data_IF_317323472194
#
_entry.id   IF_317323472194
#
_cell.length_a   1.000
_cell.length_b   1.000
_cell.length_c   1.000
_cell.angle_alpha   90.00
_cell.angle_beta   90.00
_cell.angle_gamma   90.00
#
_symmetry.space_group_name_H-M   'P 1'
#
loop_
_entity.id
_entity.type
_entity.pdbx_description
1 polymer ?
#
# COMPACT_ATOMS: atom_id res chain seq x y z
N UNK A 1 -0.85 -0.08 -13.73
CA UNK A 1 -2.17 0.79 -12.86
C UNK A 1 -1.40 1.40 -11.53
N UNK A 2 -1.79 2.81 -11.72
CA UNK A 2 -1.56 3.33 -9.73
C UNK A 2 -2.55 3.25 -9.12
N UNK A 3 -1.99 3.29 -7.89
CA UNK A 3 -3.15 3.48 -7.02
C UNK A 3 -2.34 4.22 -5.67
N UNK A 4 -3.42 4.95 -4.98
CA UNK A 4 -3.29 5.77 -4.04
C UNK A 4 -3.86 5.58 -2.97
N UNK A 5 -3.09 4.80 -1.66
CA UNK A 5 -4.39 4.37 -0.96
C UNK A 5 -3.84 4.70 0.37
N UNK A 6 -4.79 4.97 1.51
CA UNK A 6 -4.76 5.70 2.52
C UNK A 6 -4.93 4.54 4.58
N UNK A 7 -4.46 4.74 5.15
CA UNK A 7 -5.08 4.66 6.10
C UNK A 7 -5.43 5.39 7.26
N UNK A 8 -6.64 5.21 7.11
CA UNK A 8 -7.47 6.55 7.93
C UNK A 8 -7.23 6.63 9.66
N UNK A 9 -5.89 6.94 9.83
CA UNK A 9 -5.70 7.36 11.25
C UNK A 9 -5.88 8.82 11.15
N UNK A 10 -6.69 9.40 12.37
CA UNK A 10 -6.75 10.09 12.65
C UNK A 10 -5.89 11.48 13.44
N UNK A 11 -4.37 11.33 13.53
CA UNK A 11 -3.81 12.02 14.30
C UNK A 11 -2.49 11.99 13.48
N UNK A 12 -1.97 10.15 13.45
CA UNK A 12 -1.22 9.85 12.22
C UNK A 12 -1.98 9.62 11.10
N UNK A 13 -1.44 10.25 9.67
CA UNK A 13 -1.78 10.13 8.89
C UNK A 13 -1.09 9.23 7.61
N UNK A 14 -0.96 8.20 6.85
CA UNK A 14 -0.44 7.42 6.53
C UNK A 14 -1.25 7.36 4.73
N UNK A 15 0.34 7.12 3.55
CA UNK A 15 -0.42 6.79 2.26
C UNK A 15 0.81 6.04 1.78
N UNK A 16 0.30 5.40 1.02
CA UNK A 16 1.29 4.79 -0.07
C UNK A 16 0.57 5.31 -1.82
N UNK A 17 1.59 5.07 -2.59
CA UNK A 17 1.57 6.16 -3.85
C UNK A 17 2.37 4.39 -4.45
N UNK A 18 1.53 3.47 -5.27
CA UNK A 18 2.18 2.53 -5.74
C UNK A 18 1.76 2.14 -7.53
N UNK A 19 2.53 1.47 -8.25
CA UNK A 19 2.39 1.41 -9.57
C UNK A 19 2.29 -0.51 -9.40
N UNK A 20 1.23 -0.95 -9.78
CA UNK A 20 0.95 -2.21 -10.21
C UNK A 20 0.86 -2.62 -11.32
N UNK A 21 1.93 -3.71 -12.20
CA UNK A 21 1.58 -3.90 -13.30
C UNK A 21 0.74 -5.47 -13.15
N UNK A 22 -0.33 -5.85 -13.47
CA UNK A 22 -1.08 -7.12 -13.94
C UNK A 22 -0.66 -8.16 -14.93
N UNK A 23 -0.60 -7.42 -15.72
CA UNK A 23 0.20 -7.83 -17.71
C UNK A 23 1.42 -9.13 -16.79
N UNK A 24 1.50 -9.75 -16.12
CA UNK A 24 2.48 -10.32 -16.11
C UNK A 24 2.75 -11.96 -16.96
N UNK A 25 1.37 -11.86 -17.98
CA UNK A 25 1.38 -12.44 -19.46
C UNK A 25 1.98 -12.76 -20.40
N UNK A 26 2.38 -11.74 -20.62
CA UNK A 26 3.41 -10.97 -21.58
C UNK A 26 4.53 -10.85 -20.76
N UNK A 27 4.99 -10.68 -19.57
CA UNK A 27 6.20 -11.25 -19.49
C UNK A 27 7.05 -12.26 -19.45
N UNK A 28 5.54 -13.41 -19.13
CA UNK A 28 6.23 -14.52 -19.54
C UNK A 28 6.25 -15.41 -20.43
N UNK A 29 5.14 -15.06 -21.54
CA UNK A 29 5.12 -15.03 -23.30
C UNK A 29 6.54 -14.90 -23.79
N UNK A 30 6.91 -13.07 -23.53
CA UNK A 30 8.46 -12.95 -24.03
C UNK A 30 9.43 -13.68 -23.69
N UNK A 31 9.80 -14.14 -22.30
CA UNK A 31 10.64 -14.96 -21.58
C UNK A 31 10.59 -16.34 -22.02
N UNK A 32 9.83 -17.24 -22.60
CA UNK A 32 9.43 -18.05 -23.58
C UNK A 32 10.07 -17.78 -24.86
N UNK A 33 9.68 -16.99 -25.37
CA UNK A 33 10.04 -16.95 -26.81
C UNK A 33 11.57 -16.50 -26.91
N UNK A 34 12.41 -15.40 -25.51
CA UNK A 34 13.54 -15.33 -26.14
C UNK A 34 14.41 -16.46 -25.59
N UNK A 35 13.97 -17.52 -24.95
CA UNK A 35 14.70 -18.78 -24.24
C UNK A 35 14.82 -19.58 -25.17
N UNK A 36 13.93 -20.17 -26.07
CA UNK A 36 13.75 -20.97 -27.53
C UNK A 36 14.90 -20.49 -28.30
N UNK A 37 15.23 -19.31 -28.36
CA UNK A 37 16.30 -18.83 -29.30
C UNK A 37 17.86 -18.55 -28.45
N UNK A 38 17.64 -19.33 -27.05
CA UNK A 38 19.25 -19.15 -26.53
C UNK A 38 20.20 -20.17 -26.53
N UNK A 39 20.96 -20.51 -26.64
CA UNK A 39 22.44 -21.52 -26.59
C UNK A 39 23.23 -21.36 -25.60
N UNK A 40 23.34 -22.21 -24.70
CA UNK A 40 24.70 -22.13 -23.91
C UNK A 40 24.35 -21.41 -22.49
N UNK A 41 24.95 -21.57 -21.45
CA UNK A 41 24.89 -21.18 -20.09
C UNK A 41 24.63 -19.67 -19.32
N UNK A 42 25.70 -18.97 -20.29
CA UNK A 42 25.81 -17.46 -20.19
C UNK A 42 24.80 -17.33 -20.42
N UNK A 43 24.15 -17.33 -21.95
CA UNK A 43 22.69 -16.46 -22.54
C UNK A 43 21.68 -16.70 -21.74
N UNK A 44 21.63 -18.14 -21.12
CA UNK A 44 20.39 -18.56 -20.31
C UNK A 44 20.57 -17.39 -18.99
N UNK A 45 21.54 -17.57 -18.35
CA UNK A 45 21.65 -16.43 -16.99
C UNK A 45 21.28 -14.95 -17.75
N UNK A 46 22.33 -14.65 -18.54
CA UNK A 46 21.64 -13.10 -18.93
C UNK A 46 20.24 -12.76 -18.77
N UNK A 47 19.50 -14.00 -19.64
CA UNK A 47 18.13 -13.50 -20.12
C UNK A 47 17.31 -14.45 -18.82
N UNK A 48 17.36 -14.70 -17.49
CA UNK A 48 17.21 -14.86 -16.64
C UNK A 48 17.08 -13.63 -15.72
N UNK A 49 18.02 -13.34 -15.74
CA UNK A 49 18.53 -11.97 -14.86
C UNK A 49 17.59 -10.89 -15.67
N UNK A 50 18.08 -10.71 -16.93
CA UNK A 50 16.80 -9.56 -17.81
C UNK A 50 15.66 -9.72 -17.16
N UNK A 51 14.58 -10.84 -17.14
CA UNK A 51 13.65 -10.81 -16.66
C UNK A 51 13.35 -11.01 -15.09
N UNK A 52 14.28 -11.56 -13.83
CA UNK A 52 14.43 -10.96 -13.11
C UNK A 52 13.75 -9.79 -13.08
N UNK A 53 14.78 -8.66 -13.33
CA UNK A 53 14.36 -7.29 -13.54
C UNK A 53 13.21 -6.99 -13.57
N UNK A 54 13.02 -7.40 -14.58
CA UNK A 54 11.49 -6.99 -15.29
C UNK A 54 10.64 -7.38 -14.37
N UNK A 55 10.76 -8.35 -14.03
CA UNK A 55 9.41 -8.77 -12.85
C UNK A 55 9.73 -8.35 -11.36
N UNK A 56 10.63 -7.29 -11.37
CA UNK A 56 10.96 -6.23 -9.76
C UNK A 56 10.36 -5.32 -10.10
N UNK A 57 9.63 -4.75 -11.13
CA UNK A 57 9.16 -3.60 -11.74
C UNK A 57 8.02 -3.68 -11.69
N UNK A 58 7.11 -4.92 -11.71
CA UNK A 58 5.84 -5.36 -11.47
C UNK A 58 5.15 -4.72 -10.17
N UNK A 59 5.32 -4.47 -9.54
CA UNK A 59 5.70 -3.51 -8.22
C UNK A 59 6.22 -2.92 -8.10
N UNK A 60 5.96 -1.17 -8.38
CA UNK A 60 6.68 -0.21 -7.55
C UNK A 60 6.25 0.50 -6.89
N UNK A 61 6.79 1.02 -5.40
CA UNK A 61 6.30 1.39 -4.42
C UNK A 61 6.79 2.93 -4.68
N UNK A 62 6.47 4.32 -5.16
CA UNK A 62 6.57 4.91 -5.76
C UNK A 62 6.97 6.43 -4.62
N UNK A 63 5.91 6.30 -3.63
CA UNK A 63 6.02 7.33 -2.85
C UNK A 63 5.20 6.45 -1.20
N UNK A 64 5.47 7.56 0.06
CA UNK A 64 4.97 7.24 1.22
C UNK A 64 5.17 7.67 2.17
N UNK A 65 4.07 8.49 3.36
CA UNK A 65 4.52 9.13 4.08
C UNK A 65 3.85 8.93 5.78
N UNK A 66 4.28 8.92 6.46
CA UNK A 66 3.53 9.17 7.89
C UNK A 66 3.47 10.61 8.39
N UNK A 67 2.82 11.08 8.84
CA UNK A 67 2.42 12.42 9.15
C UNK A 67 2.03 12.56 10.40
N UNK A 68 2.92 13.37 11.43
CA UNK A 68 2.11 13.27 12.86
C UNK A 68 1.37 15.23 12.47
N UNK A 69 -0.30 14.98 12.36
CA UNK A 69 -0.35 16.54 12.16
C UNK A 69 -0.24 17.33 13.45
N UNK A 70 -0.19 16.84 14.14
CA UNK A 70 -0.53 17.28 16.14
C UNK A 70 0.54 17.20 16.64
N UNK A 71 1.79 17.27 16.22
CA UNK A 71 3.22 16.70 17.54
C UNK A 71 2.51 17.24 18.91
N UNK A 72 3.12 16.39 19.97
CA UNK A 72 3.22 16.72 21.17
C UNK A 72 1.78 17.28 21.45
N UNK A 73 0.58 16.80 20.71
CA UNK A 73 -0.86 16.63 21.80
C UNK A 73 -1.90 15.74 21.68
N UNK A 74 -2.25 15.09 22.68
CA UNK A 74 -2.78 13.97 22.30
C UNK A 74 -3.98 14.26 21.66
N UNK A 75 -4.10 12.56 21.30
CA UNK A 75 -5.19 12.68 20.32
C UNK A 75 -6.74 12.87 20.86
N UNK A 76 -7.14 12.80 22.17
CA UNK A 76 -8.70 12.68 23.11
C UNK A 76 -8.79 14.84 23.24
N UNK A 77 -7.36 15.48 22.81
CA UNK A 77 -7.54 16.97 22.68
C UNK A 77 -7.84 17.87 21.45
N UNK A 78 -7.67 16.81 20.05
CA UNK A 78 -7.30 17.43 18.75
C UNK A 78 -8.95 17.56 18.56
N UNK A 79 -9.48 18.82 17.64
CA UNK A 79 -10.65 19.01 17.31
C UNK A 79 -11.12 18.12 16.02
N UNK A 80 -11.76 18.12 15.81
CA UNK A 80 -12.41 16.73 14.48
C UNK A 80 -12.19 17.79 13.45
N UNK A 81 -12.52 19.17 13.10
CA UNK A 81 -12.60 20.15 12.49
C UNK A 81 -11.10 20.73 12.17
N UNK A 82 -10.47 20.66 13.08
CA UNK A 82 -8.76 20.97 12.69
C UNK A 82 -8.13 20.11 12.50
N UNK A 83 -8.63 18.11 12.38
CA UNK A 83 -7.99 16.97 11.80
C UNK A 83 -8.19 17.13 10.23
N UNK A 84 -9.81 17.27 9.57
CA UNK A 84 -9.93 17.57 8.26
C UNK A 84 -9.20 18.79 7.93
N UNK A 85 -9.20 20.12 8.59
CA UNK A 85 -8.29 20.65 8.10
C UNK A 85 -6.95 20.32 7.56
N UNK A 86 -6.09 20.29 8.42
CA UNK A 86 -4.79 20.12 8.18
C UNK A 86 -4.70 18.79 6.95
N UNK A 87 -5.30 17.56 7.64
CA UNK A 87 -5.59 16.57 6.14
C UNK A 87 -5.72 17.10 5.08
N UNK A 88 -6.79 17.94 4.75
CA UNK A 88 -7.02 18.37 3.76
C UNK A 88 -5.97 19.57 2.83
N UNK A 89 -5.45 20.23 3.63
CA UNK A 89 -4.09 21.02 3.14
C UNK A 89 -3.26 20.24 2.92
N UNK A 90 -2.97 18.94 3.35
CA UNK A 90 -1.45 18.20 3.37
C UNK A 90 -1.86 17.45 1.75
N UNK A 91 -3.26 17.40 1.69
CA UNK A 91 -3.61 16.75 0.32
C UNK A 91 -3.38 17.32 -0.79
N UNK A 92 -3.94 18.40 -0.58
CA UNK A 92 -4.01 19.56 -1.45
C UNK A 92 -2.55 20.31 -1.69
N UNK A 93 -1.99 20.26 -0.75
CA UNK A 93 -0.31 20.84 -1.19
C UNK A 93 0.67 19.89 -1.31
N UNK A 94 0.74 18.90 -1.23
CA UNK A 94 1.40 17.50 -0.99
C UNK A 94 1.19 16.56 -2.33
N UNK A 95 0.12 15.87 -1.62
CA UNK A 95 -0.69 14.80 -2.68
C UNK A 95 -0.93 15.09 -3.87
N UNK A 96 -1.88 16.18 -4.21
CA UNK A 96 -2.57 16.14 -5.38
C UNK A 96 -1.22 16.68 -6.43
N UNK A 97 -0.29 17.74 -6.34
CA UNK A 97 0.84 17.59 -7.09
C UNK A 97 1.41 16.34 -7.52
N UNK A 98 1.54 15.55 -6.84
CA UNK A 98 1.88 14.32 -6.95
C UNK A 98 1.33 13.54 -7.78
N UNK A 99 -0.02 13.50 -8.16
CA UNK A 99 -0.86 12.67 -8.53
C UNK A 99 -1.67 13.13 -10.07
N UNK A 100 -1.45 14.74 -10.19
CA UNK A 100 -2.16 15.36 -10.94
C UNK A 100 -1.52 14.37 -12.69
N UNK A 101 -0.71 14.21 -12.67
CA UNK A 101 0.01 14.03 -14.41
C UNK A 101 -0.10 12.38 -14.55
N UNK A 102 -0.48 11.80 -13.15
CA UNK A 102 -0.42 9.89 -13.08
C UNK A 102 -2.02 9.97 -13.93
N UNK A 103 -1.86 9.12 -15.05
CA UNK A 103 -3.10 8.47 -16.08
C UNK A 103 -3.58 7.39 -14.84
N UNK A 104 -4.91 7.08 -14.96
CA UNK A 104 -5.65 5.75 -14.25
C UNK A 104 -5.49 5.64 -12.99
N UNK A 105 -4.94 6.51 -12.04
CA UNK A 105 -5.21 6.49 -10.89
C UNK A 105 -6.46 5.76 -9.85
N UNK A 106 -6.36 5.18 -8.87
CA UNK A 106 -7.46 4.48 -8.13
C UNK A 106 -7.06 5.08 -6.74
N UNK A 107 -8.11 5.46 -6.50
CA UNK A 107 -8.04 6.31 -4.62
C UNK A 107 -9.08 5.17 -3.86
N UNK A 108 -7.97 4.47 -2.67
CA UNK A 108 -8.52 3.55 -1.76
C UNK A 108 -7.99 3.85 -0.73
N UNK A 109 -9.50 3.68 0.11
CA UNK A 109 -9.68 4.19 1.62
C UNK A 109 -10.25 3.33 2.45
N UNK A 110 -9.42 2.78 3.40
CA UNK A 110 -10.07 2.01 4.00
C UNK A 110 -11.17 2.51 5.19
N UNK A 111 -12.31 1.16 4.71
CA UNK A 111 -13.96 1.69 5.48
C UNK A 111 -13.38 1.19 6.97
N UNK A 112 -13.88 2.18 7.54
CA UNK A 112 -13.80 2.77 9.34
C UNK A 112 -14.96 2.09 10.02
N UNK A 113 -15.30 1.18 10.82
CA UNK A 113 -16.25 0.70 11.33
C UNK A 113 -17.17 2.06 12.22
N UNK A 114 -18.27 1.91 12.41
CA UNK A 114 -19.28 2.81 13.04
C UNK A 114 -18.72 3.49 14.53
N UNK A 115 -17.74 2.66 15.36
CA UNK A 115 -17.31 2.92 16.34
C UNK A 115 -16.47 3.83 16.55
N UNK A 116 -15.52 3.91 15.69
CA UNK A 116 -14.62 4.34 15.20
C UNK A 116 -14.67 6.08 14.52
N UNK A 117 -15.53 6.75 15.04
CA UNK A 117 -16.16 8.38 14.32
C UNK A 117 -15.44 9.56 13.75
N UNK A 118 -14.20 9.16 14.82
CA UNK A 118 -12.88 10.22 14.05
C UNK A 118 -12.36 9.86 13.13
N UNK A 119 -12.21 8.17 12.65
CA UNK A 119 -11.58 8.02 11.35
C UNK A 119 -12.45 7.75 10.58
N UNK A 120 -13.65 7.56 10.74
CA UNK A 120 -14.96 7.58 9.66
C UNK A 120 -14.87 8.86 8.82
N UNK A 121 -14.87 10.06 9.66
CA UNK A 121 -15.08 11.38 9.14
C UNK A 121 -13.85 11.64 8.00
N UNK A 122 -12.77 11.34 8.71
CA UNK A 122 -11.65 11.38 8.05
C UNK A 122 -11.79 10.63 6.29
N UNK A 123 -12.11 9.62 6.46
CA UNK A 123 -12.24 8.35 5.44
C UNK A 123 -13.93 9.22 4.81
N UNK A 124 -14.79 9.99 5.06
CA UNK A 124 -15.54 10.89 4.04
C UNK A 124 -14.72 12.04 3.59
N UNK A 125 -14.30 12.43 4.45
CA UNK A 125 -13.10 14.03 4.06
C UNK A 125 -12.67 13.52 2.67
N UNK A 126 -11.39 12.39 2.74
CA UNK A 126 -10.68 11.85 1.74
C UNK A 126 -11.85 11.43 0.57
N UNK A 127 -12.95 10.62 0.60
CA UNK A 127 -14.02 10.69 -0.53
C UNK A 127 -14.62 11.55 -1.14
N UNK A 128 -14.40 13.14 -0.47
CA UNK A 128 -15.06 13.87 -0.94
C UNK A 128 -14.18 14.35 -1.80
N UNK A 129 -12.57 14.58 -0.74
CA UNK A 129 -11.78 15.69 -1.62
C UNK A 129 -10.99 14.71 -3.04
N UNK A 130 -11.28 13.82 -3.08
CA UNK A 130 -10.90 12.23 -4.05
C UNK A 130 -12.00 11.92 -5.33
N UNK A 131 -13.30 13.03 -5.08
CA UNK A 131 -14.50 12.88 -5.91
C UNK A 131 -14.14 12.72 -7.13
N UNK A 132 -12.94 13.65 -7.77
CA UNK A 132 -13.14 12.71 -9.18
C UNK A 132 -12.06 11.97 -9.48
N UNK A 133 -11.57 11.27 -8.83
CA UNK A 133 -11.14 9.80 -9.17
C UNK A 133 -11.94 8.68 -9.12
N UNK A 134 -11.33 7.74 -9.39
CA UNK A 134 -12.33 6.06 -9.01
C UNK A 134 -11.99 5.84 -7.61
N UNK A 135 -12.84 6.39 -6.68
CA UNK A 135 -12.62 6.28 -5.54
C UNK A 135 -13.25 4.68 -4.77
N UNK A 136 -12.68 3.63 -4.03
CA UNK A 136 -12.99 2.85 -3.40
C UNK A 136 -12.38 2.68 -1.75
N UNK A 137 -13.75 1.73 -1.76
CA UNK A 137 -13.95 1.52 0.20
C UNK A 137 -13.35 0.37 -0.01
N UNK A 138 -12.43 -0.03 0.92
CA UNK A 138 -11.86 -1.16 1.19
C UNK A 138 -12.07 -2.02 2.69
N UNK A 139 -12.31 -2.70 2.75
CA UNK A 139 -12.80 -4.05 3.81
C UNK A 139 -11.35 -4.23 4.82
N UNK A 140 -11.34 -3.58 5.94
CA UNK A 140 -9.76 -4.13 6.80
C UNK A 140 -9.40 -4.79 7.07
N UNK A 141 -10.31 -6.24 6.74
CA UNK A 141 -9.84 -7.63 6.76
C UNK A 141 -9.08 -8.47 5.43
N UNK A 142 -9.67 -7.56 4.15
CA UNK A 142 -8.69 -7.59 2.87
C UNK A 142 -7.04 -8.14 3.24
N UNK A 143 -6.56 -7.01 3.71
CA UNK A 143 -5.23 -7.24 4.31
C UNK A 143 -4.75 -8.45 4.64
N UNK A 144 -5.23 -8.40 5.94
CA UNK A 144 -4.85 -9.83 6.47
C UNK A 144 -4.99 -11.30 6.39
N UNK A 145 -5.08 -11.20 4.51
CA UNK A 145 -5.18 -12.47 3.89
C UNK A 145 -3.87 -12.28 3.10
N UNK A 146 -2.90 -11.24 2.62
CA UNK A 146 -1.89 -10.97 1.59
C UNK A 146 -0.74 -11.94 2.74
N UNK A 147 0.06 -12.30 2.20
CA UNK A 147 1.12 -13.07 2.63
C UNK A 147 2.20 -13.51 1.25
N UNK A 148 3.42 -13.21 1.46
CA UNK A 148 4.85 -13.82 0.93
C UNK A 148 5.20 -14.98 0.99
N UNK A 149 5.59 -15.32 2.57
CA UNK A 149 5.80 -16.73 2.50
C UNK A 149 4.67 -17.57 3.44
N UNK A 150 4.99 -18.41 3.60
CA UNK A 150 4.67 -19.37 4.58
C UNK A 150 4.49 -18.95 6.10
N UNK A 151 5.64 -18.50 6.69
CA UNK A 151 5.62 -17.79 7.86
C UNK A 151 5.34 -16.06 8.22
N UNK A 152 4.75 -15.64 6.84
CA UNK A 152 4.35 -14.51 6.81
C UNK A 152 2.59 -14.71 6.72
N UNK A 153 1.88 -15.83 7.01
CA UNK A 153 0.87 -15.83 7.36
C UNK A 153 0.28 -15.85 8.77
N UNK A 154 -0.90 -14.71 8.21
CA UNK A 154 -1.65 -14.19 9.17
C UNK A 154 -1.73 -14.86 11.02
N UNK A 155 -2.22 -16.37 10.58
CA UNK A 155 -2.06 -17.22 11.88
C UNK A 155 -1.35 -17.62 12.30
N UNK A 156 0.41 -17.37 12.18
CA UNK A 156 1.30 -17.61 12.66
C UNK A 156 1.74 -16.13 13.81
N UNK A 157 1.48 -14.89 13.34
CA UNK A 157 0.99 -13.47 14.01
C UNK A 157 -0.25 -14.14 15.05
N UNK A 158 -1.48 -14.22 14.87
CA UNK A 158 -2.37 -14.58 16.25
C UNK A 158 -1.94 -15.44 17.19
N UNK A 159 -0.99 -16.52 16.78
CA UNK A 159 -0.75 -17.02 17.87
C UNK A 159 0.46 -16.73 18.81
N UNK A 160 1.35 -15.83 18.28
CA UNK A 160 2.55 -14.78 18.83
C UNK A 160 1.86 -13.54 19.89
N UNK A 161 0.71 -12.97 19.05
CA UNK A 161 0.27 -11.53 19.66
C UNK A 161 -0.38 -12.32 20.45
N UNK A 162 -0.75 -11.20 21.58
CA UNK A 162 -1.91 -11.63 22.69
C UNK A 162 -3.26 -11.02 21.91
N UNK A 163 -3.71 -9.75 21.55
CA UNK A 163 -4.55 -9.20 20.91
C UNK A 163 -4.39 -9.24 19.22
N UNK A 164 -5.27 -9.14 18.65
CA UNK A 164 -5.76 -9.30 17.34
C UNK A 164 -5.40 -7.97 16.51
N UNK A 165 -5.04 -6.62 17.36
CA UNK A 165 -5.25 -5.35 16.29
C UNK A 165 -3.30 -5.76 16.32
N UNK A 166 -2.14 -5.99 17.61
CA UNK A 166 -1.08 -6.31 17.29
C UNK A 166 -0.90 -7.08 15.98
N UNK A 167 -1.32 -8.38 16.23
CA UNK A 167 -1.54 -9.51 15.07
C UNK A 167 -1.54 -8.70 14.12
N UNK A 168 -2.69 -8.22 13.51
CA UNK A 168 -2.88 -7.68 11.93
C UNK A 168 -1.51 -6.67 11.49
N UNK A 169 -1.20 -5.65 12.37
CA UNK A 169 -0.03 -4.75 12.43
C UNK A 169 1.20 -4.78 12.10
N UNK A 170 1.77 -6.35 13.11
CA UNK A 170 2.80 -7.17 12.60
C UNK A 170 2.77 -8.03 11.58
N UNK A 171 1.59 -8.21 10.96
CA UNK A 171 1.43 -9.15 9.79
C UNK A 171 1.66 -8.44 8.73
N UNK A 172 0.84 -7.09 8.48
CA UNK A 172 1.28 -6.42 7.95
C UNK A 172 2.78 -5.27 7.56
N UNK A 173 3.24 -5.47 8.60
CA UNK A 173 4.55 -4.91 8.37
C UNK A 173 5.71 -6.06 8.10
N UNK A 174 5.57 -7.46 8.44
CA UNK A 174 6.09 -8.48 7.47
C UNK A 174 6.01 -8.60 6.47
N UNK A 175 5.06 -8.88 5.94
CA UNK A 175 4.85 -8.88 4.72
C UNK A 175 5.21 -7.83 3.83
N UNK A 176 5.05 -6.52 4.04
CA UNK A 176 5.18 -5.40 3.28
C UNK A 176 6.99 -5.49 3.32
N UNK A 177 7.37 -5.39 4.22
CA UNK A 177 9.30 -5.30 4.57
C UNK A 177 9.51 -6.46 3.52
N UNK A 178 9.47 -7.85 2.83
CA UNK A 178 9.64 -8.58 2.32
C UNK A 178 9.54 -8.13 0.69
N UNK A 179 8.22 -7.54 0.80
CA UNK A 179 7.88 -6.89 -0.60
C UNK A 179 8.43 -5.90 -1.09
N UNK A 180 9.29 -5.00 -0.03
CA UNK A 180 9.77 -3.73 -0.16
C UNK A 180 11.27 -4.24 -0.57
N UNK A 181 11.59 -5.33 0.17
CA UNK A 181 13.19 -5.94 -0.39
C UNK A 181 13.21 -6.74 -1.62
N UNK A 182 12.17 -7.43 -2.13
CA UNK A 182 12.12 -8.00 -3.40
C UNK A 182 11.69 -6.69 -4.75
N UNK A 183 10.88 -6.01 -4.39
CA UNK A 183 10.64 -4.85 -5.40
C UNK A 183 10.89 -3.78 -5.38
N UNK A 184 10.74 -2.98 -6.85
CA UNK A 184 11.41 -1.53 -6.76
C UNK A 184 10.64 -0.63 -5.41
N UNK A 185 11.26 0.50 -4.17
CA UNK A 185 10.78 1.31 -3.39
C UNK A 185 11.43 2.70 -3.35
N UNK A 186 10.92 3.46 -3.64
CA UNK A 186 11.57 5.11 -3.58
C UNK A 186 10.74 5.23 -2.29
N UNK A 187 10.05 4.52 -1.35
CA UNK A 187 9.91 5.16 -0.31
C UNK A 187 10.81 5.49 0.67
N UNK A 188 10.42 6.48 1.31
CA UNK A 188 11.60 7.13 1.55
C UNK A 188 11.79 6.97 3.62
N UNK A 189 12.82 6.34 3.66
CA UNK A 189 13.20 5.39 4.76
C UNK A 189 13.09 6.42 5.99
N UNK A 190 11.70 5.84 6.90
CA UNK A 190 11.11 6.12 8.07
C UNK A 190 11.48 5.24 9.37
N UNK A 191 10.89 6.09 10.36
CA UNK A 191 11.16 4.87 11.64
C UNK A 191 9.94 4.06 11.64
N UNK A 192 10.80 2.64 12.73
CA UNK A 192 10.31 1.38 12.22
C UNK A 192 8.80 1.33 12.59
N UNK A 193 8.28 2.34 13.68
CA UNK A 193 7.53 2.38 14.46
C UNK A 193 5.83 2.52 13.22
N UNK A 194 6.71 4.00 12.51
CA UNK A 194 5.85 4.39 11.39
C UNK A 194 5.94 3.32 10.35
N UNK A 195 6.65 2.67 10.04
CA UNK A 195 6.34 2.12 8.66
C UNK A 195 4.99 1.07 8.82
N UNK A 196 4.80 0.61 9.65
CA UNK A 196 3.60 0.08 9.72
C UNK A 196 2.18 0.31 9.72
N UNK A 197 1.97 1.81 9.16
CA UNK A 197 1.05 2.68 8.69
C UNK A 197 1.17 2.99 7.31
N UNK A 198 2.62 3.15 6.82
CA UNK A 198 2.44 2.67 5.22
C UNK A 198 2.24 1.39 5.01
N UNK A 199 2.60 0.50 5.36
CA UNK A 199 2.16 -1.09 5.05
C UNK A 199 0.74 -1.40 5.07
N UNK A 200 -0.06 -0.93 6.11
CA UNK A 200 -1.14 -0.55 6.03
C UNK A 200 -2.14 -0.41 5.14
N UNK A 201 -1.34 0.85 4.31
CA UNK A 201 -2.37 1.40 3.51
C UNK A 201 -1.80 0.85 2.07
N UNK A 202 -0.57 0.41 1.68
CA UNK A 202 -0.23 -0.75 0.70
C UNK A 202 -0.82 -1.85 0.52
N UNK A 203 -0.49 -2.96 2.07
CA UNK A 203 -1.25 -4.39 2.18
C UNK A 203 -2.47 -4.15 1.67
N UNK A 204 -3.50 -2.75 1.50
CA UNK A 204 -4.83 -2.71 1.32
C UNK A 204 -5.23 -2.83 -0.11
N UNK A 205 -4.31 -2.45 -0.65
CA UNK A 205 -4.28 -2.17 -2.16
C UNK A 205 -3.84 -3.64 -2.63
N UNK A 206 -2.67 -4.33 -2.43
CA UNK A 206 -2.96 -6.00 -2.62
C UNK A 206 -4.00 -6.86 -2.23
N UNK A 207 -5.02 -6.63 -1.03
CA UNK A 207 -5.78 -7.41 -0.74
C UNK A 207 -6.88 -7.66 -1.54
N UNK A 208 -7.29 -5.74 -1.86
CA UNK A 208 -8.02 -5.68 -3.22
C UNK A 208 -8.27 -6.62 -4.63
N UNK A 209 -6.11 -6.20 -4.74
CA UNK A 209 -5.64 -6.48 -6.54
C UNK A 209 -6.30 -8.44 -6.29
N UNK A 210 -5.46 -9.32 -4.86
CA UNK A 210 -5.44 -10.00 -4.82
C UNK A 210 -7.14 -11.21 -4.62
N UNK A 211 -8.13 -10.47 -4.22
CA UNK A 211 -8.86 -10.94 -3.29
C UNK A 211 -10.46 -10.61 -4.16
N UNK A 212 -10.46 -9.42 -4.57
CA UNK A 212 -11.25 -8.93 -4.83
C UNK A 212 -12.01 -8.20 -6.63
N UNK A 213 -10.85 -7.89 -7.45
CA UNK A 213 -10.53 -7.38 -8.40
C UNK A 213 -10.34 -8.97 -9.38
N UNK A 214 -11.73 -9.66 -10.42
CA UNK A 214 -11.23 -10.61 -11.40
C UNK A 214 -9.97 -9.93 -11.69
N UNK A 215 -8.83 -10.37 -11.46
CA UNK A 215 -7.31 -10.70 -12.33
C UNK A 215 -7.23 -12.07 -13.17
#
# INVERSE_FOLDING_TARGET
MHYLSFDCATKTFAYSLSYVNLDISHILKDFIQDLQGEQGEQGIQSLVHKYYLKMKSIIYLMDGAVVDFFPNIPDNKINTVDRIQKMSNYIKDTIIPKINDIPDIEIFIEFQMGSNHKARMISSALIALFSKYKVRLINPSLKNKVYVTEEGKHKHFIKKYTNLYSANKEHAKYNFALIEDIFKSDIPHTKKAERGHIADSFMQVLGYLLYLKDI
#
